data_IF_224737734620
#
_entry.id   IF_224737734620
#
_cell.length_a   1.000
_cell.length_b   1.000
_cell.length_c   1.000
_cell.angle_alpha   90.00
_cell.angle_beta   90.00
_cell.angle_gamma   90.00
#
_symmetry.space_group_name_H-M   'P 1'
#
loop_
_entity.id
_entity.type
_entity.pdbx_description
1 polymer ?
#
# COMPACT_ATOMS: atom_id res chain seq x y z
N UNK A 1 -5.77 -5.74 -23.22
CA UNK A 1 -6.41 -7.07 -22.79
C UNK A 1 -7.87 -7.62 -23.45
N UNK A 2 -8.38 -7.99 -24.11
CA UNK A 2 -9.33 -8.19 -25.08
C UNK A 2 -10.42 -9.09 -24.51
N UNK A 3 -11.68 -9.38 -23.85
CA UNK A 3 -12.61 -10.05 -23.23
C UNK A 3 -13.00 -10.45 -24.99
N UNK A 4 -13.62 -11.60 -25.37
CA UNK A 4 -14.42 -12.04 -26.55
C UNK A 4 -15.50 -12.23 -25.82
N UNK A 5 -17.13 -11.93 -26.41
CA UNK A 5 -18.78 -12.20 -25.58
C UNK A 5 -19.31 -12.73 -26.91
N UNK A 6 -20.19 -13.57 -26.04
CA UNK A 6 -21.27 -13.71 -27.31
C UNK A 6 -22.73 -13.34 -26.48
N UNK A 7 -23.38 -13.07 -26.90
CA UNK A 7 -24.94 -12.98 -26.87
C UNK A 7 -25.69 -14.58 -26.69
N UNK A 8 -26.08 -14.85 -26.11
CA UNK A 8 -27.03 -16.13 -25.73
C UNK A 8 -28.33 -16.10 -26.15
N UNK A 9 -28.67 -14.89 -26.05
CA UNK A 9 -30.00 -14.32 -25.85
C UNK A 9 -29.71 -13.28 -26.96
N UNK A 10 -30.72 -12.66 -28.06
CA UNK A 10 -30.65 -11.77 -29.36
C UNK A 10 -31.13 -10.03 -28.47
N UNK A 11 -31.63 -10.39 -27.15
CA UNK A 11 -32.17 -9.14 -26.43
C UNK A 11 -31.33 -8.47 -25.66
N UNK A 12 -30.12 -9.31 -25.35
CA UNK A 12 -29.37 -9.59 -23.92
C UNK A 12 -28.56 -8.27 -24.56
N UNK A 13 -28.14 -7.63 -23.00
CA UNK A 13 -27.12 -6.23 -23.17
C UNK A 13 -25.67 -6.49 -22.84
N UNK A 14 -24.66 -6.37 -23.96
CA UNK A 14 -23.76 -5.91 -23.23
C UNK A 14 -22.63 -5.74 -22.34
N UNK A 15 -22.39 -6.30 -20.95
CA UNK A 15 -21.86 -5.54 -19.75
C UNK A 15 -20.91 -4.20 -20.53
N UNK A 16 -21.39 -2.97 -19.53
CA UNK A 16 -20.99 -1.57 -19.87
C UNK A 16 -20.35 -1.00 -18.57
N UNK A 17 -19.35 -0.33 -18.89
CA UNK A 17 -17.99 0.77 -17.51
C UNK A 17 -19.46 2.07 -17.77
N UNK A 18 -19.57 2.02 -16.06
CA UNK A 18 -20.31 3.65 -15.95
C UNK A 18 -19.58 4.60 -16.18
N UNK A 19 -18.24 4.79 -16.05
CA UNK A 19 -17.40 6.22 -16.79
C UNK A 19 -15.71 5.59 -16.68
N UNK A 20 -15.04 6.30 -17.40
CA UNK A 20 -13.66 6.17 -17.80
C UNK A 20 -12.88 5.30 -16.91
N UNK A 21 -13.10 6.16 -15.69
CA UNK A 21 -12.30 5.24 -14.39
C UNK A 21 -12.92 3.79 -14.05
N UNK A 22 -14.19 3.72 -14.01
CA UNK A 22 -15.16 2.62 -13.42
C UNK A 22 -13.64 1.43 -13.50
N UNK A 23 -13.43 0.62 -12.74
CA UNK A 23 -12.90 -1.17 -12.92
C UNK A 23 -13.87 -1.97 -13.32
N UNK A 24 -15.10 -1.96 -13.01
CA UNK A 24 -16.25 -2.23 -12.54
C UNK A 24 -16.93 -2.19 -13.93
N UNK A 25 -17.73 -3.40 -14.63
CA UNK A 25 -18.73 -3.74 -15.89
C UNK A 25 -20.18 -3.95 -15.24
N UNK A 26 -20.89 -3.24 -15.64
CA UNK A 26 -21.80 -3.35 -15.12
C UNK A 26 -23.25 -4.78 -15.74
N UNK A 27 -23.45 -5.25 -15.60
CA UNK A 27 -24.70 -6.58 -16.09
C UNK A 27 -25.65 -6.41 -16.02
N UNK A 28 -26.38 -6.88 -16.83
CA UNK A 28 -27.75 -6.65 -17.27
C UNK A 28 -28.79 -8.01 -16.82
N UNK A 29 -29.98 -8.01 -15.78
CA UNK A 29 -30.74 -9.25 -15.80
C UNK A 29 -31.40 -9.11 -16.96
N UNK A 30 -31.12 -10.39 -17.20
CA UNK A 30 -31.81 -11.29 -18.29
C UNK A 30 -33.08 -11.88 -18.62
N UNK A 31 -33.00 -12.82 -17.86
CA UNK A 31 -33.84 -13.89 -17.31
C UNK A 31 -33.50 -14.80 -15.92
N UNK A 32 -34.58 -15.34 -15.12
CA UNK A 32 -35.08 -15.91 -13.93
C UNK A 32 -34.35 -17.63 -14.51
N UNK A 33 -33.09 -18.24 -14.07
CA UNK A 33 -32.87 -19.26 -14.00
C UNK A 33 -33.15 -19.85 -13.04
N UNK A 34 -33.34 -21.12 -12.89
CA UNK A 34 -33.31 -22.62 -12.10
C UNK A 34 -32.22 -22.65 -11.81
N UNK A 35 -31.86 -22.66 -10.54
CA UNK A 35 -30.39 -22.69 -9.52
C UNK A 35 -29.88 -23.80 -9.59
N UNK A 36 -30.15 -25.23 -9.94
CA UNK A 36 -29.70 -26.19 -10.64
C UNK A 36 -29.44 -26.91 -11.41
N UNK A 37 -30.17 -26.75 -12.54
CA UNK A 37 -30.73 -27.17 -13.80
C UNK A 37 -29.83 -26.13 -15.15
N UNK A 38 -30.14 -24.56 -14.36
CA UNK A 38 -29.49 -23.73 -15.08
C UNK A 38 -30.42 -23.10 -16.22
N UNK A 39 -31.76 -23.76 -16.34
CA UNK A 39 -32.30 -23.77 -17.55
C UNK A 39 -33.30 -22.15 -17.27
N UNK A 40 -33.69 -21.55 -18.16
CA UNK A 40 -34.57 -20.67 -18.19
C UNK A 40 -36.04 -20.48 -17.85
N UNK A 41 -36.54 -20.62 -16.76
CA UNK A 41 -37.63 -20.79 -15.88
C UNK A 41 -38.75 -19.40 -15.75
N UNK A 42 -38.46 -18.27 -15.75
CA UNK A 42 -39.13 -17.22 -16.34
C UNK A 42 -38.25 -15.55 -16.81
N UNK A 43 -39.38 -15.27 -17.47
CA UNK A 43 -39.12 -13.70 -18.40
C UNK A 43 -39.06 -12.74 -16.99
N UNK A 44 -38.33 -11.59 -17.08
CA UNK A 44 -38.53 -10.55 -15.60
C UNK A 44 -39.72 -9.42 -16.27
N UNK A 45 -39.92 -9.38 -14.75
CA UNK A 45 -39.86 -9.04 -14.16
C UNK A 45 -40.17 -10.29 -13.14
N UNK A 46 -39.06 -10.30 -12.11
CA UNK A 46 -39.58 -10.83 -10.88
C UNK A 46 -39.12 -10.41 -9.58
N UNK A 47 -40.14 -10.87 -8.37
CA UNK A 47 -39.96 -9.92 -7.38
C UNK A 47 -39.15 -11.20 -6.21
N UNK A 48 -37.84 -10.92 -5.60
CA UNK A 48 -37.44 -11.41 -4.95
C UNK A 48 -37.82 -11.03 -2.82
N UNK A 49 -38.74 -12.46 -3.03
CA UNK A 49 -39.16 -11.99 -1.36
C UNK A 49 -38.18 -12.06 0.20
N UNK A 50 -38.58 -10.86 0.82
CA UNK A 50 -37.25 -11.10 1.60
C UNK A 50 -36.75 -12.34 2.15
N UNK A 51 -35.21 -12.25 2.46
CA UNK A 51 -34.89 -13.73 2.98
C UNK A 51 -34.59 -14.63 1.90
N UNK A 52 -34.78 -14.69 0.38
CA UNK A 52 -34.95 -15.12 -0.49
C UNK A 52 -33.69 -14.96 -1.39
N UNK A 53 -33.27 -15.96 -2.20
CA UNK A 53 -32.57 -15.64 -3.47
C UNK A 53 -33.13 -15.99 -4.66
N UNK A 54 -32.18 -15.59 -5.73
CA UNK A 54 -32.84 -15.90 -6.93
C UNK A 54 -31.45 -15.81 -7.89
N UNK A 55 -31.26 -16.88 -9.15
CA UNK A 55 -30.55 -16.85 -10.05
C UNK A 55 -30.91 -15.83 -11.09
N UNK A 56 -30.19 -14.36 -12.02
CA UNK A 56 -30.15 -14.55 -12.99
C UNK A 56 -29.49 -14.89 -14.03
N UNK A 57 -29.66 -14.98 -15.07
CA UNK A 57 -29.18 -15.10 -16.21
C UNK A 57 -28.47 -13.78 -17.08
N UNK A 58 -27.34 -13.48 -17.67
CA UNK A 58 -27.17 -11.81 -17.89
C UNK A 58 -26.99 -11.75 -19.37
N UNK A 59 -27.39 -12.83 -20.03
CA UNK A 59 -27.73 -13.34 -21.47
C UNK A 59 -26.37 -13.38 -22.27
N UNK A 60 -25.00 -13.34 -21.50
CA UNK A 60 -24.27 -13.25 -22.30
C UNK A 60 -23.30 -14.25 -21.73
N UNK A 61 -22.26 -15.19 -22.96
CA UNK A 61 -21.04 -15.21 -22.50
C UNK A 61 -19.62 -14.98 -22.60
N UNK A 62 -18.33 -15.19 -22.01
CA UNK A 62 -17.33 -14.40 -22.01
C UNK A 62 -16.22 -15.16 -22.40
N UNK A 63 -14.97 -15.30 -22.95
CA UNK A 63 -13.88 -16.31 -23.14
C UNK A 63 -12.88 -15.31 -22.33
N UNK A 64 -12.75 -15.67 -21.00
CA UNK A 64 -11.67 -14.69 -20.15
C UNK A 64 -9.95 -15.02 -20.26
N UNK A 65 -9.18 -14.65 -20.87
CA UNK A 65 -7.96 -14.95 -21.41
C UNK A 65 -7.25 -15.23 -19.70
N UNK A 66 -6.63 -16.90 -19.66
CA UNK A 66 -5.28 -16.85 -19.17
C UNK A 66 -4.44 -15.90 -18.95
N UNK A 67 -4.14 -15.36 -18.13
CA UNK A 67 -3.54 -15.60 -16.33
C UNK A 67 -5.08 -15.23 -15.65
N UNK A 68 -6.09 -14.11 -16.58
CA UNK A 68 -6.89 -13.42 -15.71
C UNK A 68 -8.79 -14.68 -15.05
N UNK A 69 -8.98 -14.32 -14.19
CA UNK A 69 -10.16 -14.62 -13.66
C UNK A 69 -11.72 -13.12 -13.77
N UNK A 70 -12.28 -13.54 -13.70
CA UNK A 70 -13.68 -12.38 -13.71
C UNK A 70 -14.50 -12.59 -12.63
N UNK A 71 -15.17 -11.43 -11.82
CA UNK A 71 -15.35 -11.52 -10.42
C UNK A 71 -16.27 -10.62 -10.60
N UNK A 72 -17.76 -11.42 -9.88
CA UNK A 72 -18.86 -10.97 -9.97
C UNK A 72 -18.72 -9.94 -8.54
N UNK A 73 -19.12 -9.17 -8.50
CA UNK A 73 -19.09 -8.45 -7.45
C UNK A 73 -20.36 -7.37 -6.78
N UNK A 74 -21.26 -7.15 -6.30
CA UNK A 74 -22.33 -6.28 -6.00
C UNK A 74 -22.12 -5.20 -6.14
N UNK A 75 -23.27 -4.53 -6.77
CA UNK A 75 -23.24 -3.13 -6.82
C UNK A 75 -23.75 -2.20 -5.13
N UNK A 76 -22.67 -1.25 -5.03
CA UNK A 76 -23.17 -0.70 -3.63
C UNK A 76 -23.97 0.15 -3.44
N UNK A 77 -24.83 0.73 -4.62
CA UNK A 77 -26.52 1.27 -5.05
C UNK A 77 -27.86 0.71 -4.75
N UNK A 78 -27.40 -1.14 -5.05
CA UNK A 78 -28.44 -2.10 -4.72
C UNK A 78 -28.18 -2.58 -3.00
N UNK A 79 -27.07 -2.79 -2.66
CA UNK A 79 -26.82 -3.01 -1.41
C UNK A 79 -27.31 -2.28 -0.34
N UNK A 80 -27.22 -0.88 -0.81
CA UNK A 80 -26.85 0.15 0.09
C UNK A 80 -28.72 0.72 0.21
N UNK A 81 -29.55 0.81 -0.55
CA UNK A 81 -30.75 0.95 -0.64
C UNK A 81 -32.08 0.06 -0.51
N UNK A 82 -31.73 -1.18 -0.92
CA UNK A 82 -32.32 -2.51 -1.36
C UNK A 82 -31.74 -3.70 -0.25
N UNK A 83 -30.65 -3.49 0.11
CA UNK A 83 -29.64 -5.07 1.17
C UNK A 83 -30.06 -5.86 -0.31
N UNK A 84 -29.66 -5.44 -1.02
CA UNK A 84 -29.71 -6.97 -2.04
C UNK A 84 -27.75 -7.08 -2.35
N UNK A 85 -27.71 -7.92 -1.83
CA UNK A 85 -26.60 -8.67 -1.86
C UNK A 85 -25.95 -9.97 -3.33
N UNK A 86 -25.10 -10.55 -3.16
CA UNK A 86 -24.86 -11.75 -4.36
C UNK A 86 -24.17 -12.73 -3.09
N UNK A 87 -25.15 -13.87 -2.97
CA UNK A 87 -25.11 -14.92 -2.15
C UNK A 87 -23.73 -15.65 -1.95
N UNK A 88 -22.79 -15.38 -3.13
CA UNK A 88 -21.52 -16.09 -3.54
C UNK A 88 -20.49 -14.89 -3.44
N UNK A 89 -20.93 -13.82 -3.08
CA UNK A 89 -19.83 -12.68 -3.22
C UNK A 89 -18.50 -12.43 -2.79
N UNK A 90 -17.40 -12.79 -3.75
CA UNK A 90 -16.99 -12.24 -4.64
C UNK A 90 -17.63 -13.27 -5.68
N UNK A 91 -18.19 -13.72 -6.59
CA UNK A 91 -18.40 -14.77 -7.46
C UNK A 91 -17.41 -14.91 -8.37
N UNK A 92 -17.07 -15.89 -8.52
CA UNK A 92 -15.59 -16.44 -9.92
C UNK A 92 -16.68 -16.88 -10.83
N UNK A 93 -15.69 -16.50 -11.75
CA UNK A 93 -15.80 -17.13 -13.67
C UNK A 93 -14.61 -17.16 -13.86
N UNK A 94 -14.04 -18.74 -14.00
CA UNK A 94 -12.94 -19.17 -14.52
C UNK A 94 -12.85 -19.02 -15.77
N UNK A 95 -11.49 -18.51 -16.35
CA UNK A 95 -10.84 -18.93 -17.69
C UNK A 95 -11.18 -19.95 -18.80
N UNK A 96 -11.47 -21.08 -18.48
CA UNK A 96 -12.12 -21.94 -19.19
C UNK A 96 -13.58 -21.98 -19.31
N UNK A 97 -14.67 -21.34 -18.39
CA UNK A 97 -15.71 -21.31 -18.78
C UNK A 97 -16.19 -20.18 -19.48
N UNK A 98 -17.12 -21.67 -20.58
CA UNK A 98 -18.12 -20.57 -21.52
C UNK A 98 -19.54 -20.93 -21.40
N UNK A 99 -19.96 -21.28 -20.75
CA UNK A 99 -21.31 -21.17 -20.02
C UNK A 99 -22.09 -19.72 -20.31
N UNK A 100 -23.25 -19.59 -19.71
CA UNK A 100 -23.54 -18.29 -19.24
C UNK A 100 -23.53 -17.69 -18.03
N UNK A 101 -23.15 -16.33 -17.73
CA UNK A 101 -22.79 -16.42 -16.12
C UNK A 101 -24.34 -15.29 -15.04
N UNK A 102 -24.17 -16.35 -14.27
CA UNK A 102 -25.35 -16.16 -13.26
C UNK A 102 -24.79 -15.15 -12.21
N UNK A 103 -26.06 -14.31 -11.38
CA UNK A 103 -25.70 -13.32 -10.69
C UNK A 103 -27.25 -13.65 -9.66
N UNK A 104 -26.46 -14.57 -8.34
CA UNK A 104 -27.09 -15.15 -7.60
C UNK A 104 -27.44 -13.78 -6.25
N UNK A 105 -28.60 -13.34 -6.79
CA UNK A 105 -28.83 -12.51 -5.91
C UNK A 105 -29.98 -13.08 -4.37
N UNK A 106 -29.19 -12.12 -3.07
CA UNK A 106 -30.71 -12.50 -2.29
C UNK A 106 -30.78 -11.54 -1.89
N UNK A 107 -32.01 -11.03 -1.39
CA UNK A 107 -32.82 -9.88 -0.49
C UNK A 107 -32.56 -10.61 0.81
N UNK A 108 -32.01 -9.82 1.59
CA UNK A 108 -31.59 -9.03 2.91
C UNK A 108 -32.62 -8.16 3.62
N UNK A 109 -33.57 -7.48 2.85
CA UNK A 109 -34.38 -6.65 3.30
C UNK A 109 -35.30 -7.26 3.86
N UNK A 110 -35.95 -5.93 5.18
CA UNK A 110 -37.71 -6.52 5.16
C UNK A 110 -38.61 -6.00 4.30
N UNK A 111 -38.23 -5.80 2.71
CA UNK A 111 -39.00 -5.26 1.30
C UNK A 111 -38.60 -6.14 0.82
N UNK A 112 -39.65 -6.32 -0.39
CA UNK A 112 -39.57 -7.48 -1.46
C UNK A 112 -38.80 -6.58 -2.54
N UNK A 113 -38.08 -6.85 -3.14
CA UNK A 113 -37.07 -6.16 -4.04
C UNK A 113 -37.54 -6.78 -5.75
N UNK A 114 -37.96 -5.77 -6.65
CA UNK A 114 -38.65 -6.19 -8.10
C UNK A 114 -37.04 -6.12 -8.74
N UNK A 115 -36.64 -7.18 -9.74
CA UNK A 115 -35.72 -7.00 -10.76
C UNK A 115 -36.90 -6.90 -11.81
N UNK A 116 -35.89 -5.51 -12.37
CA UNK A 116 -36.60 -5.46 -13.95
C UNK A 116 -36.09 -6.08 -14.76
N UNK A 117 -36.28 -6.54 -15.98
CA UNK A 117 -35.76 -6.57 -17.47
C UNK A 117 -34.83 -5.21 -17.71
N UNK A 118 -33.22 -5.80 -18.20
CA UNK A 118 -32.18 -4.69 -18.28
C UNK A 118 -31.90 -3.85 -17.09
N UNK A 119 -32.41 -4.07 -15.68
CA UNK A 119 -31.78 -3.20 -14.71
C UNK A 119 -29.75 -3.88 -14.61
N UNK A 120 -29.46 -3.20 -14.34
CA UNK A 120 -27.98 -3.40 -13.60
C UNK A 120 -27.85 -3.71 -12.48
N UNK A 121 -27.62 -5.20 -12.47
CA UNK A 121 -27.75 -6.19 -11.30
C UNK A 121 -26.46 -6.50 -10.65
N UNK A 122 -25.89 -6.24 -11.33
CA UNK A 122 -24.29 -6.94 -10.31
C UNK A 122 -22.79 -6.00 -11.43
N UNK A 123 -21.96 -6.13 -11.28
CA UNK A 123 -20.54 -5.66 -12.15
C UNK A 123 -19.27 -6.77 -12.27
N UNK A 124 -18.80 -6.66 -13.44
CA UNK A 124 -17.42 -7.65 -13.28
C UNK A 124 -16.40 -6.67 -13.52
N UNK A 125 -15.56 -7.50 -12.59
CA UNK A 125 -14.11 -6.85 -12.37
C UNK A 125 -13.37 -8.19 -12.51
N UNK A 126 -12.23 -7.50 -13.77
CA UNK A 126 -10.72 -8.74 -14.11
C UNK A 126 -9.93 -8.61 -13.61
N UNK A 127 -9.30 -9.74 -12.77
CA UNK A 127 -8.13 -9.49 -12.20
C UNK A 127 -7.05 -10.62 -12.69
N UNK A 128 -5.92 -10.64 -12.33
CA UNK A 128 -5.09 -11.40 -12.43
C UNK A 128 -5.15 -12.58 -11.65
N UNK A 129 -5.14 -14.28 -11.94
CA UNK A 129 -4.77 -15.34 -10.33
C UNK A 129 -3.78 -15.74 -10.96
N UNK A 130 -3.43 -16.46 -10.01
CA UNK A 130 -1.89 -17.32 -9.98
C UNK A 130 -3.00 -18.64 -9.40
N UNK A 131 -2.33 -19.81 -10.26
CA UNK A 131 -2.46 -20.96 -9.88
C UNK A 131 -1.84 -21.93 -9.29
N UNK A 132 -1.36 -22.12 -7.59
CA UNK A 132 0.20 -22.52 -7.26
C UNK A 132 -0.08 -23.95 -7.51
N UNK A 133 0.81 -24.46 -7.66
CA UNK A 133 0.81 -26.31 -7.27
C UNK A 133 0.98 -26.35 -5.75
N UNK A 134 -0.05 -27.51 -4.80
CA UNK A 134 0.07 -27.24 -4.04
C UNK A 134 0.95 -29.08 -4.06
N UNK A 135 1.96 -28.91 -2.66
CA UNK A 135 2.42 -29.76 -2.53
C UNK A 135 2.23 -30.21 -1.28
N UNK A 136 2.32 -31.69 -1.13
CA UNK A 136 1.75 -32.06 0.58
C UNK A 136 3.33 -32.00 0.92
N UNK A 137 3.02 -32.17 2.77
CA UNK A 137 4.47 -32.32 3.18
C UNK A 137 4.08 -33.31 4.76
N UNK A 138 4.87 -34.03 4.98
CA UNK A 138 4.50 -34.76 6.18
C UNK A 138 5.09 -33.89 7.57
N UNK A 139 6.00 -32.79 7.21
CA UNK A 139 6.68 -32.08 8.14
C UNK A 139 6.00 -30.83 8.83
N UNK A 140 6.40 -30.42 9.79
CA UNK A 140 5.45 -29.32 10.33
C UNK A 140 5.97 -27.86 9.12
N UNK A 141 5.17 -27.23 8.91
CA UNK A 141 4.82 -25.80 7.77
C UNK A 141 5.95 -24.77 8.66
N UNK A 142 6.63 -24.20 7.60
CA UNK A 142 7.38 -23.23 8.15
C UNK A 142 6.56 -21.96 9.34
N UNK A 143 6.89 -21.97 10.51
CA UNK A 143 6.26 -21.08 11.72
C UNK A 143 6.09 -19.67 11.14
N UNK A 144 5.18 -19.04 10.83
CA UNK A 144 4.74 -17.83 10.90
C UNK A 144 4.22 -16.88 12.41
N UNK A 145 4.30 -16.03 11.93
CA UNK A 145 3.92 -14.70 13.17
C UNK A 145 2.68 -15.09 13.52
N UNK A 146 1.40 -15.56 12.50
CA UNK A 146 -0.12 -15.90 12.65
C UNK A 146 -0.29 -17.09 13.42
N UNK A 147 0.84 -17.91 12.40
CA UNK A 147 0.46 -19.17 13.51
C UNK A 147 -1.20 -19.74 12.77
N UNK A 148 -1.67 -20.73 13.51
CA UNK A 148 -2.81 -21.30 13.31
C UNK A 148 -4.18 -20.00 13.66
N UNK A 149 -3.84 -18.60 14.07
CA UNK A 149 -4.90 -18.12 14.53
C UNK A 149 -5.87 -17.61 13.47
N UNK A 150 -6.69 -17.76 13.09
CA UNK A 150 -8.10 -16.77 12.10
C UNK A 150 -8.94 -16.39 12.99
N UNK A 151 -10.03 -16.18 12.35
CA UNK A 151 -11.23 -15.32 12.78
C UNK A 151 -10.78 -13.91 14.00
N UNK A 152 -10.88 -12.91 13.46
CA UNK A 152 -10.80 -11.96 14.00
C UNK A 152 -9.37 -11.04 14.82
N UNK A 153 -8.38 -12.36 14.65
CA UNK A 153 -7.07 -12.14 15.68
C UNK A 153 -6.43 -11.35 15.39
N UNK A 154 -6.52 -10.37 14.34
CA UNK A 154 -5.81 -8.86 13.85
C UNK A 154 -6.16 -7.80 15.04
N UNK A 155 -7.14 -7.73 15.12
CA UNK A 155 -7.89 -6.73 16.43
C UNK A 155 -7.02 -6.94 17.54
N UNK A 156 -6.40 -7.45 17.93
CA UNK A 156 -5.68 -7.82 19.43
C UNK A 156 -4.23 -8.27 19.11
N UNK A 157 -3.61 -7.16 19.19
CA UNK A 157 -1.71 -7.52 19.08
C UNK A 157 -0.84 -8.26 17.87
N UNK A 158 -0.22 -7.49 17.12
CA UNK A 158 1.12 -7.59 17.02
C UNK A 158 0.91 -8.58 15.68
N UNK A 159 1.19 -7.78 14.62
CA UNK A 159 1.41 -8.11 12.98
C UNK A 159 2.88 -8.62 12.69
N UNK A 160 2.70 -9.78 11.65
CA UNK A 160 3.94 -10.69 11.28
C UNK A 160 3.53 -12.24 11.27
N UNK A 161 3.50 -12.92 10.47
CA UNK A 161 4.95 -13.44 9.38
C UNK A 161 4.62 -13.65 8.36
N UNK A 162 4.91 -13.75 6.66
CA UNK A 162 4.75 -14.06 6.02
C UNK A 162 6.22 -15.29 5.71
N UNK A 163 6.24 -16.05 4.63
CA UNK A 163 6.95 -17.36 4.55
C UNK A 163 8.61 -16.45 4.13
N UNK A 164 9.33 -17.46 4.24
CA UNK A 164 10.99 -16.90 3.56
C UNK A 164 10.76 -16.06 1.97
N UNK A 165 10.12 -16.25 0.97
CA UNK A 165 10.33 -15.91 -0.18
C UNK A 165 9.06 -14.37 0.37
N UNK A 166 8.79 -14.20 1.38
CA UNK A 166 7.91 -13.34 1.38
C UNK A 166 9.04 -11.97 2.47
N UNK A 167 9.58 -12.86 3.29
CA UNK A 167 10.79 -12.04 4.33
C UNK A 167 11.72 -11.58 3.21
N UNK A 168 12.18 -12.48 2.25
CA UNK A 168 12.82 -11.97 1.09
C UNK A 168 12.74 -10.92 0.19
N UNK A 169 10.97 -10.82 0.04
CA UNK A 169 10.71 -9.48 -0.99
C UNK A 169 10.58 -8.73 -0.15
N UNK A 170 9.98 -8.70 1.49
CA UNK A 170 10.13 -7.76 2.15
C UNK A 170 11.25 -6.84 2.15
N UNK A 171 12.73 -7.40 2.27
CA UNK A 171 13.73 -7.55 2.20
C UNK A 171 14.18 -6.39 1.21
N UNK A 172 13.86 -6.99 -0.25
CA UNK A 172 13.95 -6.57 -1.44
C UNK A 172 13.38 -4.92 -1.79
N UNK A 173 12.13 -4.99 -1.00
CA UNK A 173 11.49 -3.53 -0.76
C UNK A 173 12.03 -2.53 0.05
N UNK A 174 12.59 -3.42 0.99
CA UNK A 174 12.99 -2.38 1.91
C UNK A 174 14.67 -1.31 1.75
N UNK A 175 15.86 -2.68 0.49
CA UNK A 175 16.63 -1.97 0.46
C UNK A 175 16.49 -0.78 -0.74
N UNK A 176 15.84 -1.41 -1.61
CA UNK A 176 15.06 -0.21 -2.78
C UNK A 176 14.78 0.70 -2.07
N UNK A 177 13.72 1.16 -0.77
CA UNK A 177 13.59 2.57 -0.30
C UNK A 177 14.64 3.00 0.49
N UNK A 178 15.70 2.46 0.82
CA UNK A 178 17.03 2.92 1.09
C UNK A 178 17.37 3.20 0.43
N UNK A 179 17.54 2.94 -0.86
CA UNK A 179 18.54 3.50 -1.85
C UNK A 179 17.69 4.17 -2.15
N UNK A 180 16.87 5.22 -1.68
CA UNK A 180 16.14 6.77 -1.91
C UNK A 180 16.53 7.57 -1.48
N UNK A 181 16.56 6.70 0.05
CA UNK A 181 16.74 7.07 1.22
C UNK A 181 17.83 8.23 1.56
N UNK A 182 18.77 7.26 0.96
CA UNK A 182 20.78 7.90 0.77
C UNK A 182 20.96 8.77 -1.00
N UNK A 183 20.35 8.71 -2.08
CA UNK A 183 19.61 9.44 -2.73
C UNK A 183 19.52 10.99 -2.20
N UNK A 184 18.25 10.91 -1.59
CA UNK A 184 17.47 12.03 -0.69
C UNK A 184 19.17 12.55 0.56
N UNK A 185 19.61 12.10 0.56
CA UNK A 185 20.79 12.03 1.81
C UNK A 185 21.44 13.13 1.20
N UNK A 186 22.01 12.89 -0.33
CA UNK A 186 23.07 13.78 -1.13
C UNK A 186 22.86 14.81 -0.87
N UNK A 187 21.56 15.29 -1.20
CA UNK A 187 21.10 16.99 -0.79
C UNK A 187 20.96 17.20 0.60
N UNK A 188 21.89 17.01 1.68
CA UNK A 188 22.21 17.40 3.12
C UNK A 188 23.33 18.27 3.06
N UNK A 189 22.60 19.86 3.64
CA UNK A 189 23.39 20.72 3.77
C UNK A 189 24.39 21.10 5.04
N UNK A 190 24.38 19.78 5.58
CA UNK A 190 25.39 19.86 7.27
C UNK A 190 26.65 20.12 6.99
N UNK A 191 27.31 21.49 7.47
CA UNK A 191 28.90 21.70 7.24
C UNK A 191 29.73 21.52 8.85
N UNK A 192 28.52 20.27 9.16
CA UNK A 192 29.65 19.80 10.46
C UNK A 192 30.63 19.11 10.07
N UNK A 193 31.99 19.24 10.50
CA UNK A 193 33.17 18.40 9.98
C UNK A 193 33.87 18.71 8.64
N UNK A 194 33.13 20.26 8.31
CA UNK A 194 34.01 20.48 6.81
C UNK A 194 34.44 21.20 7.19
N UNK A 195 35.96 20.90 6.80
CA UNK A 195 36.99 22.26 6.75
C UNK A 195 36.97 23.29 5.88
N UNK A 196 36.75 24.38 6.00
CA UNK A 196 37.05 25.81 5.20
C UNK A 196 38.41 25.93 4.69
N UNK A 197 38.01 26.27 3.16
CA UNK A 197 39.31 26.36 1.98
C UNK A 197 39.10 28.03 2.01
N UNK A 198 40.27 29.04 2.38
CA UNK A 198 39.82 29.84 1.71
C UNK A 198 38.83 30.74 2.77
N UNK A 199 38.11 30.22 3.83
CA UNK A 199 37.14 31.07 4.72
C UNK A 199 35.94 30.18 3.85
N UNK A 200 35.77 29.92 2.85
CA UNK A 200 34.37 29.05 2.52
C UNK A 200 34.52 27.85 2.47
N UNK A 201 33.17 27.39 2.76
CA UNK A 201 32.83 25.68 2.07
C UNK A 201 33.18 25.35 0.68
N UNK A 202 33.63 24.68 0.47
CA UNK A 202 34.12 24.74 -1.52
C UNK A 202 32.86 22.99 -1.42
N UNK A 203 32.63 22.89 -3.17
CA UNK A 203 31.60 22.00 -3.42
C UNK A 203 32.45 21.12 -4.70
N UNK A 204 32.24 20.21 -4.91
CA UNK A 204 32.47 18.83 -5.77
C UNK A 204 31.49 19.38 -7.10
N UNK A 205 31.42 18.98 -8.03
CA UNK A 205 31.21 19.05 -9.48
C UNK A 205 29.42 18.59 -9.67
N UNK A 206 29.31 17.58 -9.13
CA UNK A 206 28.10 17.13 -7.86
C UNK A 206 27.73 17.86 -7.42
N UNK A 207 27.79 19.34 -6.78
CA UNK A 207 27.74 20.39 -6.24
C UNK A 207 26.91 19.66 -4.18
N UNK A 208 28.06 18.89 -4.12
CA UNK A 208 28.18 18.44 -2.09
C UNK A 208 29.48 19.21 -1.91
N UNK A 209 29.39 19.09 -0.54
CA UNK A 209 30.48 19.30 0.24
C UNK A 209 31.59 18.92 0.58
N UNK A 210 33.05 19.21 0.13
CA UNK A 210 33.85 18.86 0.11
C UNK A 210 34.48 17.98 1.60
N UNK A 211 34.55 16.82 1.81
CA UNK A 211 35.02 16.56 3.29
C UNK A 211 33.77 16.18 4.38
N UNK A 212 32.30 16.64 3.05
CA UNK A 212 31.29 16.12 4.35
C UNK A 212 31.66 14.33 4.53
N UNK A 213 31.40 14.41 5.90
CA UNK A 213 31.22 12.41 5.94
C UNK A 213 30.17 12.18 6.01
N UNK A 214 29.10 12.66 6.54
CA UNK A 214 27.62 12.66 6.81
C UNK A 214 26.82 13.26 6.00
N UNK A 215 25.35 12.64 5.82
CA UNK A 215 24.59 12.35 5.09
C UNK A 215 23.17 12.31 5.35
N UNK A 216 22.26 12.72 5.82
CA UNK A 216 21.13 12.06 6.62
C UNK A 216 19.82 12.21 5.68
N UNK A 217 19.13 10.73 5.27
CA UNK A 217 17.65 11.12 4.56
C UNK A 217 16.84 10.20 5.24
N UNK A 218 15.55 10.74 5.28
CA UNK A 218 14.24 10.38 5.17
C UNK A 218 13.66 10.44 4.19
N UNK A 219 12.55 8.83 4.28
CA UNK A 219 11.82 8.83 3.05
C UNK A 219 10.12 7.84 3.84
N UNK A 220 9.30 8.67 3.49
CA UNK A 220 7.65 8.07 4.22
C UNK A 220 7.22 7.68 3.15
N UNK A 221 6.36 6.18 3.22
CA UNK A 221 6.11 5.52 2.22
C UNK A 221 4.50 4.81 2.69
N UNK A 222 3.62 4.75 1.53
CA UNK A 222 2.42 4.66 1.93
C UNK A 222 2.27 3.72 1.02
N UNK A 223 1.26 2.58 0.93
CA UNK A 223 0.58 2.16 0.05
C UNK A 223 1.38 1.57 -1.59
N UNK A 224 3.09 2.00 -1.62
CA UNK A 224 4.06 2.03 -2.26
C UNK A 224 4.27 3.04 -2.92
N UNK A 225 3.30 4.12 -2.45
CA UNK A 225 3.63 5.47 -2.93
C UNK A 225 4.67 6.35 -2.13
N UNK A 226 5.90 7.36 -2.19
CA UNK A 226 6.01 7.74 -1.74
C UNK A 226 5.54 9.09 -1.18
N UNK A 227 5.20 9.67 0.40
CA UNK A 227 4.41 10.40 0.52
C UNK A 227 5.45 12.14 0.54
N UNK A 228 6.75 11.82 0.90
CA UNK A 228 7.53 12.65 1.20
C UNK A 228 9.20 11.78 1.82
N UNK A 229 9.72 12.88 1.31
CA UNK A 229 11.05 12.74 1.22
C UNK A 229 12.15 14.02 2.27
N UNK A 230 12.73 13.88 3.13
CA UNK A 230 13.69 14.77 3.70
C UNK A 230 14.85 14.23 3.79
N UNK A 231 15.67 15.69 4.22
CA UNK A 231 17.36 15.27 4.42
C UNK A 231 17.33 16.68 5.22
N UNK A 232 18.77 16.15 5.73
CA UNK A 232 18.92 17.33 6.63
C UNK A 232 19.43 19.02 5.62
N UNK A 233 18.40 20.30 6.54
CA UNK A 233 18.51 21.08 6.00
C UNK A 233 17.61 22.43 6.60
N UNK A 234 17.65 23.51 6.45
CA UNK A 234 17.62 24.81 7.17
C UNK A 234 15.81 25.08 7.54
N UNK A 235 15.20 25.65 7.91
CA UNK A 235 14.15 26.20 8.28
C UNK A 235 13.52 27.09 7.96
N UNK A 236 12.47 27.53 6.92
CA UNK A 236 12.21 29.21 6.55
C UNK A 236 12.11 30.12 7.80
N UNK A 237 13.40 31.03 7.19
CA UNK A 237 13.50 32.20 8.04
C UNK A 237 15.21 31.36 8.99
N UNK A 238 15.77 30.69 8.62
CA UNK A 238 16.92 30.59 9.50
C UNK A 238 18.05 30.84 8.83
N UNK A 239 19.37 31.30 9.46
CA UNK A 239 20.73 31.52 8.64
C UNK A 239 21.08 29.98 8.28
N UNK A 240 21.74 30.19 6.92
CA UNK A 240 22.04 29.04 6.55
C UNK A 240 23.01 28.67 7.52
N UNK A 241 23.74 27.33 7.25
CA UNK A 241 25.29 26.65 8.34
C UNK A 241 26.36 27.31 7.36
N UNK A 242 26.21 27.10 6.17
CA UNK A 242 26.99 27.57 5.21
C UNK A 242 27.90 29.10 5.25
N UNK A 243 26.79 30.11 5.98
CA UNK A 243 27.03 31.54 6.14
C UNK A 243 27.68 31.30 7.62
N UNK A 244 26.66 30.65 8.58
CA UNK A 244 26.87 30.99 9.86
C UNK A 244 27.94 29.30 10.86
N UNK A 245 28.72 28.88 10.03
CA UNK A 245 28.97 27.83 10.73
C UNK A 245 28.16 26.71 11.18
N UNK A 246 28.85 26.12 11.90
CA UNK A 246 28.34 24.96 12.63
C UNK A 246 28.14 25.34 13.96
N UNK A 247 26.89 25.57 14.72
CA UNK A 247 27.14 25.84 16.41
C UNK A 247 26.85 24.66 16.89
N UNK A 248 26.83 23.58 16.51
CA UNK A 248 28.09 22.63 17.61
C UNK A 248 28.97 22.24 18.00
N UNK A 249 29.93 22.82 17.03
CA UNK A 249 31.90 22.59 16.58
C UNK A 249 31.78 23.84 17.57
N UNK A 250 31.42 24.91 17.41
CA UNK A 250 31.65 26.28 17.92
C UNK A 250 31.05 25.72 19.32
N UNK A 251 30.36 25.04 20.16
CA UNK A 251 30.04 24.59 21.18
C UNK A 251 30.31 23.92 22.29
N UNK A 252 31.44 23.46 21.04
CA UNK A 252 32.31 21.69 21.52
C UNK A 252 31.73 20.58 21.91
N UNK A 253 30.02 20.56 21.43
CA UNK A 253 29.42 19.73 21.64
C UNK A 253 29.95 18.69 21.00
N UNK A 254 29.69 17.34 21.64
CA UNK A 254 30.16 16.03 21.33
C UNK A 254 29.22 15.64 19.92
N UNK A 255 29.25 14.44 18.92
CA UNK A 255 29.04 14.29 17.52
C UNK A 255 27.95 13.26 18.36
N UNK A 256 26.70 13.17 17.98
CA UNK A 256 25.99 12.94 18.30
C UNK A 256 24.66 12.95 19.24
N UNK A 257 25.29 13.69 20.21
CA UNK A 257 24.35 14.30 21.49
C UNK A 257 23.91 15.41 21.28
N UNK A 258 23.41 16.38 22.18
CA UNK A 258 22.42 17.64 22.14
C UNK A 258 22.24 17.61 20.81
N UNK A 259 21.40 17.07 20.30
CA UNK A 259 21.16 17.33 18.96
C UNK A 259 19.66 18.27 18.65
N UNK A 260 19.38 18.72 19.64
CA UNK A 260 18.40 19.71 19.73
C UNK A 260 18.91 21.36 19.47
N UNK A 261 20.47 20.99 19.95
CA UNK A 261 21.15 22.23 19.61
C UNK A 261 21.45 22.69 18.10
N UNK A 262 21.04 21.68 17.12
CA UNK A 262 21.39 21.64 16.09
C UNK A 262 20.49 22.76 15.34
N UNK A 263 20.94 23.90 14.39
CA UNK A 263 20.13 24.67 13.69
C UNK A 263 19.13 24.37 13.22
N UNK A 264 20.16 23.10 11.83
CA UNK A 264 18.92 22.62 10.80
C UNK A 264 18.32 21.67 11.27
N UNK A 265 16.89 21.64 10.73
CA UNK A 265 16.18 20.35 10.91
C UNK A 265 16.56 18.89 10.44
N UNK A 266 16.72 18.12 11.06
CA UNK A 266 16.98 16.50 10.93
C UNK A 266 16.01 16.10 9.85
N UNK A 267 16.56 15.00 8.77
CA UNK A 267 16.01 14.24 7.66
C UNK A 267 14.99 14.24 8.27
N UNK A 268 14.39 13.17 9.30
CA UNK A 268 13.05 12.89 9.68
C UNK A 268 11.90 14.01 9.94
N UNK A 269 12.65 15.11 10.48
CA UNK A 269 11.40 16.18 11.08
C UNK A 269 11.33 16.90 9.47
N UNK A 270 12.23 17.40 8.40
CA UNK A 270 12.26 17.73 7.51
C UNK A 270 10.99 16.75 6.54
N UNK A 271 11.46 15.71 6.62
CA UNK A 271 10.07 14.75 5.84
C UNK A 271 8.73 14.61 6.48
N UNK A 272 8.44 14.91 7.86
CA UNK A 272 7.09 14.73 8.28
C UNK A 272 6.72 16.33 7.98
N UNK A 273 7.88 17.50 8.29
CA UNK A 273 6.99 18.68 7.87
C UNK A 273 6.26 18.57 6.10
N UNK A 274 7.28 17.85 5.27
CA UNK A 274 7.14 18.25 4.08
C UNK A 274 6.05 17.61 3.44
N UNK A 275 5.35 16.36 4.18
CA UNK A 275 4.13 15.48 4.28
C UNK A 275 3.25 16.47 4.70
N UNK A 276 3.06 17.04 5.85
CA UNK A 276 1.74 18.08 5.97
C UNK A 276 1.97 19.40 6.15
N UNK A 277 2.47 19.89 4.89
CA UNK A 277 2.50 20.96 4.35
C UNK A 277 1.93 20.62 2.87
N UNK A 278 2.04 19.93 2.73
CA UNK A 278 1.11 19.16 0.73
C UNK A 278 -0.25 19.20 0.95
N UNK A 279 -0.91 19.89 -0.10
CA UNK A 279 -2.27 20.48 -0.37
C UNK A 279 -2.78 18.64 -0.92
N UNK A 280 -4.01 17.98 -0.36
CA UNK A 280 -4.28 17.10 -0.66
C UNK A 280 -3.43 15.89 0.18
N UNK A 281 -2.41 16.05 0.98
CA UNK A 281 -1.53 14.98 1.63
C UNK A 281 -2.14 13.74 2.09
N UNK A 282 -1.59 12.40 1.64
CA UNK A 282 -1.82 11.64 2.04
C UNK A 282 -1.44 11.11 3.49
N UNK A 283 -2.08 11.10 5.14
CA UNK A 283 -1.78 10.83 5.90
C UNK A 283 -1.06 9.60 6.07
N UNK A 284 0.26 9.86 7.26
CA UNK A 284 1.19 8.92 7.44
C UNK A 284 0.62 7.56 8.17
N UNK A 285 -0.78 7.52 8.83
CA UNK A 285 -1.05 6.25 9.68
C UNK A 285 -0.88 5.01 8.76
N UNK A 286 -0.09 4.25 9.18
CA UNK A 286 -0.53 2.81 8.22
C UNK A 286 0.89 2.92 7.22
N UNK A 287 1.88 4.22 7.99
CA UNK A 287 2.72 4.37 6.70
C UNK A 287 4.01 3.67 7.44
N UNK A 288 5.58 3.42 6.55
CA UNK A 288 6.67 3.05 7.11
C UNK A 288 7.42 4.00 6.77
N UNK A 289 8.46 4.51 7.79
CA UNK A 289 9.36 5.60 7.49
C UNK A 289 10.85 4.88 7.29
N UNK A 290 11.37 5.07 6.18
CA UNK A 290 12.85 4.81 6.08
C UNK A 290 14.21 5.63 6.41
N UNK A 291 14.92 5.75 7.45
CA UNK A 291 15.57 6.42 7.66
C UNK A 291 17.21 5.76 7.56
N UNK A 292 18.02 6.56 7.47
CA UNK A 292 19.79 6.46 6.95
C UNK A 292 20.51 6.56 8.35
N UNK A 293 19.71 6.41 9.61
CA UNK A 293 20.51 6.86 10.70
C UNK A 293 19.06 6.49 11.76
N UNK A 294 19.95 6.20 12.88
CA UNK A 294 18.90 6.50 14.31
C UNK A 294 18.37 7.91 14.71
N UNK A 295 17.17 7.95 14.93
CA UNK A 295 16.47 8.89 15.06
C UNK A 295 16.96 9.28 16.66
N UNK A 296 17.08 10.96 16.91
CA UNK A 296 16.70 11.60 17.53
C UNK A 296 16.18 11.91 18.56
N UNK A 297 16.06 11.71 19.82
CA UNK A 297 14.32 11.51 20.89
C UNK A 297 13.48 12.43 20.49
N UNK A 298 13.73 13.58 19.84
CA UNK A 298 12.91 14.84 19.50
C UNK A 298 12.08 14.46 18.08
N UNK A 299 13.21 13.73 17.02
CA UNK A 299 12.13 13.26 15.70
C UNK A 299 11.65 11.75 16.22
N UNK A 300 12.18 10.92 17.14
CA UNK A 300 11.43 9.62 17.79
C UNK A 300 9.80 10.04 18.41
N UNK A 301 9.85 10.78 19.41
CA UNK A 301 8.85 11.05 19.80
C UNK A 301 7.35 11.68 19.03
N UNK A 302 7.91 12.32 17.47
CA UNK A 302 7.15 13.10 16.93
C UNK A 302 6.71 11.51 15.83
N UNK A 303 7.81 11.06 15.30
CA UNK A 303 7.28 9.82 14.66
C UNK A 303 5.74 8.76 16.10
N UNK A 304 6.41 8.91 17.14
CA UNK A 304 5.30 7.69 17.49
C UNK A 304 3.64 8.24 17.93
N UNK A 305 4.00 9.62 17.47
CA UNK A 305 2.23 10.54 17.17
C UNK A 305 1.79 9.84 15.52
N UNK A 306 2.46 10.11 14.79
CA UNK A 306 2.05 9.88 13.47
C UNK A 306 1.39 8.89 13.00
N UNK A 307 1.17 7.56 13.55
CA UNK A 307 0.73 6.78 13.52
C UNK A 307 1.32 5.67 12.49
N UNK A 308 2.60 5.95 12.15
CA UNK A 308 3.97 5.36 11.36
C UNK A 308 3.84 3.51 12.14
N UNK A 309 3.78 2.49 11.32
CA UNK A 309 3.70 1.20 11.88
C UNK A 309 4.99 0.34 11.56
N UNK A 310 5.96 1.13 10.64
CA UNK A 310 7.12 0.38 10.87
C UNK A 310 8.25 1.47 10.23
N UNK A 311 9.17 1.22 10.94
CA UNK A 311 10.74 1.99 11.02
C UNK A 311 11.55 0.83 10.47
N UNK A 312 12.21 2.00 8.97
CA UNK A 312 13.55 1.01 8.54
C UNK A 312 14.40 1.88 8.30
N UNK A 313 15.94 1.17 9.39
CA UNK A 313 17.31 1.64 9.42
C UNK A 313 18.33 1.02 8.30
N UNK A 314 19.03 1.82 8.63
CA UNK A 314 20.18 1.49 7.82
C UNK A 314 21.34 0.73 8.93
N UNK A 315 21.57 -0.50 9.01
CA UNK A 315 22.05 -1.28 9.65
C UNK A 315 23.44 -0.71 10.23
N UNK A 316 24.03 -0.93 11.25
CA UNK A 316 25.57 -0.32 11.58
C UNK A 316 25.85 1.01 11.81
N UNK A 317 25.06 1.88 11.53
CA UNK A 317 24.79 3.56 11.28
C UNK A 317 24.84 3.96 13.05
N UNK A 318 25.21 5.51 12.82
CA UNK A 318 25.07 5.95 13.53
C UNK A 318 24.10 6.21 14.71
N UNK A 319 24.62 5.84 16.27
CA UNK A 319 23.90 5.41 17.49
C UNK A 319 23.30 6.41 17.78
N UNK A 320 21.76 7.04 18.11
CA UNK A 320 21.20 8.12 18.72
C UNK A 320 20.02 7.34 19.85
N UNK A 321 19.95 8.37 20.69
CA UNK A 321 18.69 7.69 21.79
C UNK A 321 17.48 7.89 21.70
N UNK A 322 17.26 7.67 19.91
CA UNK A 322 15.99 7.51 19.96
C UNK A 322 15.30 6.30 19.89
N UNK A 323 15.99 5.16 19.70
CA UNK A 323 15.57 3.92 18.87
C UNK A 323 14.44 3.32 20.10
N UNK A 324 14.53 3.71 21.65
CA UNK A 324 14.29 2.88 22.33
C UNK A 324 12.97 3.65 22.47
N UNK A 325 12.36 4.87 22.16
CA UNK A 325 10.74 5.68 22.23
C UNK A 325 10.02 4.44 21.19
N UNK A 326 11.32 4.63 19.97
CA UNK A 326 10.31 4.00 18.49
C UNK A 326 10.00 2.28 18.97
N UNK A 327 10.81 1.78 20.27
CA UNK A 327 10.35 0.40 20.61
C UNK A 327 8.98 0.33 21.14
N UNK A 328 8.86 1.27 22.37
CA UNK A 328 8.29 1.19 23.47
C UNK A 328 6.72 1.62 22.95
N UNK A 329 7.00 2.55 22.21
CA UNK A 329 5.43 2.64 21.18
C UNK A 329 5.15 1.81 20.10
N UNK A 330 5.34 0.18 21.09
CA UNK A 330 5.11 -0.67 19.55
C UNK A 330 5.50 -0.29 18.23
N UNK A 331 6.73 0.24 17.37
CA UNK A 331 6.55 0.76 15.80
C UNK A 331 7.60 -0.85 15.78
N UNK A 332 7.21 -1.28 14.58
CA UNK A 332 8.18 -2.27 14.54
C UNK A 332 9.57 -1.66 13.51
N UNK A 333 10.85 -2.33 14.15
CA UNK A 333 11.82 -1.94 13.64
C UNK A 333 12.68 -2.96 12.25
N UNK A 334 13.08 -2.82 11.53
CA UNK A 334 13.78 -3.25 10.73
C UNK A 334 14.95 -2.49 10.32
N UNK A 335 15.91 -3.55 9.98
CA UNK A 335 17.22 -3.00 9.51
C UNK A 335 17.96 -3.63 8.05
N UNK A 336 18.53 -2.63 7.09
CA UNK A 336 18.58 -2.92 5.88
C UNK A 336 20.36 -2.71 6.12
N UNK A 337 20.72 -4.04 5.22
CA UNK A 337 22.38 -4.28 5.11
C UNK A 337 22.36 -3.87 3.74
N UNK A 338 23.36 -2.83 3.30
CA UNK A 338 23.90 -2.71 2.03
C UNK A 338 24.74 -3.20 1.62
N UNK A 339 24.46 -4.33 0.67
CA UNK A 339 25.85 -4.79 0.31
C UNK A 339 26.80 -3.75 -0.41
N UNK A 340 28.01 -3.55 -0.52
CA UNK A 340 29.05 -2.88 -1.11
C UNK A 340 29.05 -3.11 -2.79
N UNK A 341 28.42 -2.38 -3.45
CA UNK A 341 28.30 -2.65 -5.17
C UNK A 341 30.34 -2.52 -5.46
N UNK A 342 31.04 -4.03 -5.40
CA UNK A 342 32.05 -3.76 -6.41
C UNK A 342 31.93 -3.02 -7.63
N UNK A 343 32.23 -1.98 -7.68
CA UNK A 343 32.31 -1.25 -9.30
C UNK A 343 33.83 -2.31 -9.33
N UNK A 344 33.26 -3.41 -10.51
CA UNK A 344 34.58 -3.77 -10.96
C UNK A 344 35.56 -2.87 -11.99
N UNK A 345 36.51 -2.98 -11.59
CA UNK A 345 37.41 -1.56 -11.98
C UNK A 345 37.80 -1.92 -13.85
#
# INVERSE_FOLDING_TARGET
MVIRMNKIRKDALIPIRASDGAVGYDVFGSRVLDKITKRVIQDLPFEIPPGKSVLIGIGVRMAVPWPFQCEVRPRSGLANKFDIELSNSPGTVDPDFRGEAGVLLRNRGDNSFVIEKNMRIAQLVFSRAEVPILELTDGELPKTRRGGLGFGSTGLFGSGLGTADYDEEIRRIDRYYMEIVLAAAKRSRCVRGVKKVNGRYERDAEGNLIGQTRKFGCVIVKDDGIISQGFNDQYTGSAKCEEVGCLREELGITSGTQLEKCRAMHAEWSAITRALNREGAVGTRGATIYVNAEPCEICAKIITGLGIETMVLLEGVYPNNGIQIIKDAGINIRYVKLQRIRVAK
#
